data_IF_039213434002
#
_entry.id   IF_039213434002
#
_cell.length_a   1.000
_cell.length_b   1.000
_cell.length_c   1.000
_cell.angle_alpha   90.00
_cell.angle_beta   90.00
_cell.angle_gamma   90.00
#
_symmetry.space_group_name_H-M   'P 1'
#
loop_
_entity.id
_entity.type
_entity.pdbx_description
1 polymer ?
#
# COMPACT_ATOMS: atom_id res chain seq x y z
N UNK A 1 -28.69 -22.62 -11.77
CA UNK A 1 -28.51 -21.32 -11.58
C UNK A 1 -27.52 -20.80 -11.27
N UNK A 2 -26.61 -20.27 -12.46
CA UNK A 2 -25.02 -19.65 -12.17
C UNK A 2 -25.80 -18.73 -11.93
N UNK A 3 -24.59 -18.13 -10.47
CA UNK A 3 -24.91 -16.50 -10.27
C UNK A 3 -23.16 -15.84 -10.60
N UNK A 4 -23.01 -15.54 -11.91
CA UNK A 4 -22.18 -14.76 -12.58
C UNK A 4 -21.81 -14.26 -11.69
N UNK A 5 -20.94 -13.37 -10.68
CA UNK A 5 -20.52 -12.32 -10.09
C UNK A 5 -19.95 -11.62 -11.28
N UNK A 6 -19.72 -10.48 -11.60
CA UNK A 6 -19.40 -9.34 -12.41
C UNK A 6 -18.14 -8.96 -11.29
N UNK A 7 -16.83 -9.55 -11.20
CA UNK A 7 -16.13 -8.83 -10.83
C UNK A 7 -15.11 -7.35 -11.59
N UNK A 8 -15.76 -6.43 -11.59
CA UNK A 8 -15.43 -5.30 -11.87
C UNK A 8 -14.13 -4.81 -11.82
N UNK A 9 -13.45 -5.31 -12.68
CA UNK A 9 -11.83 -4.72 -13.38
C UNK A 9 -11.51 -3.35 -12.96
N UNK A 10 -11.23 -3.01 -11.43
CA UNK A 10 -10.83 -1.37 -11.11
C UNK A 10 -9.26 -1.20 -12.12
N UNK A 11 -9.50 -1.11 -13.19
CA UNK A 11 -8.25 -0.85 -14.06
C UNK A 11 -7.98 0.73 -13.03
N UNK A 12 -7.06 0.01 -12.77
CA UNK A 12 -5.65 1.28 -12.10
C UNK A 12 -4.90 1.56 -13.10
N UNK A 13 -5.87 3.11 -14.84
CA UNK A 13 -5.19 3.44 -15.61
C UNK A 13 -3.96 4.22 -14.80
N UNK A 14 -2.70 3.72 -14.99
CA UNK A 14 -1.44 3.86 -14.27
C UNK A 14 -0.54 3.98 -15.78
N UNK A 15 -0.78 5.35 -15.47
CA UNK A 15 0.65 6.25 -16.56
C UNK A 15 1.92 5.25 -16.14
N UNK A 16 2.12 4.38 -16.66
CA UNK A 16 2.94 3.28 -15.78
C UNK A 16 4.31 3.29 -16.76
N UNK A 17 4.55 4.48 -17.53
CA UNK A 17 5.77 4.42 -18.06
C UNK A 17 7.02 4.94 -16.93
N UNK A 18 6.28 5.72 -16.41
CA UNK A 18 7.32 7.20 -15.54
C UNK A 18 7.53 6.59 -13.52
N UNK A 19 6.72 5.69 -13.41
CA UNK A 19 6.28 4.90 -11.98
C UNK A 19 7.20 3.94 -11.71
N UNK A 20 8.65 4.46 -10.33
CA UNK A 20 9.01 3.47 -9.72
C UNK A 20 8.68 2.76 -8.41
N UNK A 21 8.83 1.51 -8.00
CA UNK A 21 8.60 1.07 -6.89
C UNK A 21 9.48 1.41 -5.67
N UNK A 22 9.34 2.05 -4.25
CA UNK A 22 10.65 2.34 -3.24
C UNK A 22 10.13 1.60 -2.35
N UNK A 23 10.65 1.09 -1.84
CA UNK A 23 10.50 1.08 0.13
C UNK A 23 11.27 2.01 0.78
N UNK A 24 9.65 2.03 1.69
CA UNK A 24 10.04 3.21 2.35
C UNK A 24 9.79 2.63 3.75
N UNK A 25 10.66 3.65 5.08
CA UNK A 25 10.06 2.90 6.55
C UNK A 25 8.82 3.67 7.06
N UNK A 26 7.85 3.62 8.02
CA UNK A 26 6.77 3.97 8.40
C UNK A 26 6.52 5.52 8.45
N UNK A 27 8.10 6.21 8.92
CA UNK A 27 7.98 7.75 9.23
C UNK A 27 8.59 8.66 7.99
N UNK A 28 8.72 7.66 7.04
CA UNK A 28 9.25 8.59 5.54
C UNK A 28 8.28 8.44 4.41
N UNK A 29 6.97 7.56 5.01
CA UNK A 29 5.80 7.88 4.20
C UNK A 29 4.90 9.12 4.14
N UNK A 30 4.52 9.53 3.18
CA UNK A 30 3.80 10.69 2.43
C UNK A 30 2.48 10.45 2.31
N UNK A 31 1.36 11.43 2.10
CA UNK A 31 0.18 11.28 1.88
C UNK A 31 0.21 11.56 0.09
N UNK A 32 -1.14 10.89 -0.44
CA UNK A 32 -0.95 10.76 -1.76
C UNK A 32 -0.54 9.49 -2.76
N UNK A 33 1.07 8.96 -1.42
CA UNK A 33 1.53 7.78 -2.24
C UNK A 33 0.65 6.90 -2.32
N UNK A 34 0.86 5.40 -3.60
CA UNK A 34 0.05 4.47 -3.51
C UNK A 34 0.47 2.93 -2.92
N UNK A 35 0.44 2.77 -2.40
CA UNK A 35 0.91 1.23 -1.65
C UNK A 35 0.90 -0.08 -2.86
N UNK A 36 2.40 -0.28 -3.43
CA UNK A 36 2.49 -0.96 -4.29
C UNK A 36 2.09 -2.45 -4.42
N UNK A 37 2.26 -2.86 -2.83
CA UNK A 37 2.07 -4.47 -2.28
C UNK A 37 1.38 -4.30 -1.05
N UNK A 38 0.39 -5.45 -0.63
CA UNK A 38 -0.34 -5.65 0.72
C UNK A 38 0.81 -5.35 1.78
N UNK A 39 0.66 -4.62 2.73
CA UNK A 39 1.38 -4.08 4.13
C UNK A 39 0.70 -5.42 5.49
N UNK A 40 1.77 -6.16 5.27
CA UNK A 40 1.29 -6.93 6.51
C UNK A 40 2.73 -6.51 8.03
N UNK A 41 2.08 -6.72 9.46
CA UNK A 41 2.37 -7.15 10.21
C UNK A 41 3.41 -8.07 10.38
N UNK A 42 4.61 -7.73 11.44
CA UNK A 42 5.21 -8.61 11.59
C UNK A 42 4.78 -10.67 12.00
N UNK A 43 3.35 -10.54 12.37
CA UNK A 43 2.11 -11.57 12.90
C UNK A 43 1.66 -11.97 11.43
N UNK A 44 1.67 -11.54 10.40
CA UNK A 44 0.79 -11.00 9.00
C UNK A 44 -0.23 -10.92 8.75
N UNK A 45 -0.66 -9.95 9.99
CA UNK A 45 -2.12 -9.37 9.77
C UNK A 45 -1.65 -8.38 8.82
N UNK A 46 -3.11 -7.85 8.00
CA UNK A 46 -2.71 -7.20 6.78
C UNK A 46 -3.26 -6.11 8.03
N UNK A 47 -2.51 -5.13 7.25
CA UNK A 47 -2.27 -3.09 7.62
C UNK A 47 -3.37 -2.79 6.73
N UNK A 48 -2.60 -3.27 5.26
CA UNK A 48 -3.67 -2.16 4.19
C UNK A 48 -3.05 -3.07 3.08
N UNK A 49 -3.92 -3.27 1.91
CA UNK A 49 -4.43 -3.49 0.54
C UNK A 49 -3.55 -2.62 0.01
N UNK A 50 -2.50 -3.23 -1.44
CA UNK A 50 -2.12 -2.88 -2.67
C UNK A 50 -3.64 -2.37 -3.16
N UNK A 51 -2.62 -0.73 -4.16
CA UNK A 51 -3.52 0.43 -4.63
C UNK A 51 -3.63 0.89 -3.33
N UNK A 52 -4.01 0.96 -2.16
CA UNK A 52 -4.54 2.18 -1.16
C UNK A 52 -3.91 3.40 -1.23
N UNK A 53 -4.36 4.26 -1.62
CA UNK A 53 -3.61 5.87 -1.27
C UNK A 53 -3.83 6.24 -0.05
N UNK A 54 -2.33 6.78 0.55
CA UNK A 54 -1.49 7.15 1.90
C UNK A 54 -2.32 8.11 2.21
N UNK A 55 -2.91 8.26 2.87
CA UNK A 55 -3.57 9.03 3.99
C UNK A 55 -3.07 9.21 5.26
N UNK A 56 -3.17 10.20 6.26
CA UNK A 56 -2.97 10.79 7.03
C UNK A 56 -2.63 9.92 8.52
N UNK A 57 -4.66 9.54 8.30
CA UNK A 57 -5.14 8.12 9.31
C UNK A 57 -4.25 7.04 8.98
N UNK A 58 -3.97 6.74 7.57
CA UNK A 58 -3.77 5.32 7.65
C UNK A 58 -2.41 5.11 7.53
N UNK A 59 -1.45 6.25 7.65
CA UNK A 59 -0.20 6.90 7.95
C UNK A 59 0.55 6.69 9.66
N UNK A 60 -0.76 7.14 10.32
CA UNK A 60 -0.75 6.84 11.46
C UNK A 60 -0.41 5.69 11.59
N UNK A 61 -1.69 4.72 11.21
CA UNK A 61 -1.72 3.36 11.61
C UNK A 61 -0.66 2.57 11.38
N UNK A 62 -0.47 3.08 10.62
CA UNK A 62 1.13 2.13 9.92
C UNK A 62 2.01 2.11 11.08
N UNK A 63 2.82 3.33 11.30
CA UNK A 63 3.50 3.84 12.49
C UNK A 63 3.13 2.86 13.56
N UNK A 64 1.58 2.96 14.34
CA UNK A 64 1.83 2.61 15.23
C UNK A 64 1.80 1.00 15.32
N UNK A 65 1.27 0.03 13.90
CA UNK A 65 1.16 -0.74 13.84
C UNK A 65 2.93 -1.54 13.71
N UNK A 66 3.73 -0.96 13.60
CA UNK A 66 5.12 -0.90 13.08
C UNK A 66 6.03 -0.86 14.46
N UNK A 67 5.20 -0.45 15.30
CA UNK A 67 6.04 -0.19 16.69
C UNK A 67 5.44 -1.22 17.49
N UNK A 68 4.32 -1.75 17.42
CA UNK A 68 4.01 -2.65 18.24
C UNK A 68 4.47 -4.24 17.57
N UNK A 69 4.37 -4.42 16.25
CA UNK A 69 4.26 -5.94 15.37
C UNK A 69 5.26 -5.47 14.17
N UNK A 70 6.36 -4.90 14.54
CA UNK A 70 6.85 -4.86 13.21
C UNK A 70 7.54 -5.83 11.97
N UNK A 71 7.23 -5.13 10.58
CA UNK A 71 6.97 -6.26 9.99
C UNK A 71 8.03 -6.51 9.30
N UNK A 72 8.66 -7.45 8.53
CA UNK A 72 10.12 -7.72 8.12
C UNK A 72 10.65 -7.04 7.45
N UNK A 73 9.83 -5.93 6.27
CA UNK A 73 10.04 -4.86 5.29
C UNK A 73 9.30 -3.72 5.89
N UNK A 74 9.85 -2.72 5.11
CA UNK A 74 9.02 -1.76 4.64
C UNK A 74 7.96 -2.05 4.08
N UNK A 75 7.34 -0.48 3.96
CA UNK A 75 5.79 0.00 3.23
C UNK A 75 6.44 0.11 1.36
N UNK A 76 6.09 -0.76 0.79
CA UNK A 76 6.42 -0.56 -0.77
C UNK A 76 5.28 0.20 -1.45
N UNK A 77 5.76 1.45 -2.68
CA UNK A 77 4.57 2.38 -2.78
C UNK A 77 5.55 2.74 -4.23
N UNK A 78 4.59 3.24 -4.70
CA UNK A 78 4.62 4.19 -5.95
C UNK A 78 4.95 5.22 -5.97
N UNK A 79 6.28 5.71 -6.63
CA UNK A 79 6.66 7.08 -6.92
C UNK A 79 6.93 7.72 -8.11
N UNK A 80 6.33 8.59 -8.65
CA UNK A 80 6.72 9.02 -10.19
C UNK A 80 8.30 9.46 -10.21
N UNK A 81 9.06 9.41 -11.34
CA UNK A 81 10.26 9.88 -11.63
C UNK A 81 9.62 10.79 -11.84
N UNK A 82 11.08 12.17 -11.50
CA UNK A 82 11.18 13.52 -11.30
C UNK A 82 11.49 13.42 -12.91
#
# INVERSE_FOLDING_TARGET
MLHEVAKEKITIDTGAADAVEVELRPKDLMTGLIVSRDVRSGTELLLLRKGTTLNERNIETLKRGYHIDPSKSGIFVWKRKK
#
